data_IF_006021362539
#
_entry.id   IF_006021362539
#
_cell.length_a   1.000
_cell.length_b   1.000
_cell.length_c   1.000
_cell.angle_alpha   90.00
_cell.angle_beta   90.00
_cell.angle_gamma   90.00
#
_symmetry.space_group_name_H-M   'P 1'
#
loop_
_entity.id
_entity.type
_entity.pdbx_description
1 polymer ?
#
# COMPACT_ATOMS: atom_id res chain seq x y z
N UNK A 1 -4.47 4.16 9.66
CA UNK A 1 -4.54 3.52 8.15
C UNK A 1 -3.28 3.04 8.18
N UNK A 2 -2.81 2.68 7.60
CA UNK A 2 -0.81 2.56 7.26
C UNK A 2 -1.05 1.64 5.58
N UNK A 3 0.00 2.24 5.25
CA UNK A 3 0.26 1.43 3.76
C UNK A 3 1.99 0.74 4.52
N UNK A 4 2.16 -0.36 3.63
CA UNK A 4 3.33 -0.78 3.47
C UNK A 4 2.94 -1.94 2.30
N UNK A 5 4.62 -1.98 1.84
CA UNK A 5 5.16 -2.43 0.58
C UNK A 5 6.51 -2.62 0.30
N UNK A 6 6.60 -3.03 -0.69
CA UNK A 6 8.61 -3.60 -0.93
C UNK A 6 9.30 -2.24 -1.27
N UNK A 7 8.52 -0.69 -0.64
CA UNK A 7 9.58 0.27 -0.63
C UNK A 7 9.75 0.28 0.67
N UNK A 8 8.85 -0.11 1.93
CA UNK A 8 9.54 -0.06 3.24
C UNK A 8 9.53 -1.30 3.86
N UNK A 9 9.64 -2.31 3.07
CA UNK A 9 10.05 -3.90 3.11
C UNK A 9 8.50 -4.44 4.55
N UNK A 10 7.50 -3.82 4.20
CA UNK A 10 6.38 -4.31 4.81
C UNK A 10 6.17 -4.37 5.78
N UNK A 11 7.13 -3.28 6.68
CA UNK A 11 6.80 -2.53 8.20
C UNK A 11 6.05 -1.26 8.40
N UNK A 12 5.36 -1.77 9.26
CA UNK A 12 4.20 -0.32 9.71
C UNK A 12 5.13 0.43 10.52
N UNK A 13 5.13 1.15 9.91
CA UNK A 13 6.10 2.65 10.59
C UNK A 13 5.44 3.88 10.62
N UNK A 14 5.52 4.76 11.07
CA UNK A 14 5.16 6.04 11.34
C UNK A 14 5.03 7.45 10.38
N UNK A 15 5.92 7.07 9.63
CA UNK A 15 5.90 8.07 8.27
C UNK A 15 5.52 7.65 6.95
N UNK A 16 4.65 6.09 7.37
CA UNK A 16 3.48 5.72 5.95
C UNK A 16 2.31 5.38 6.69
N UNK A 17 1.89 6.36 7.71
CA UNK A 17 0.72 6.26 8.19
C UNK A 17 0.08 6.99 7.03
N UNK A 18 -1.53 7.18 6.97
CA UNK A 18 -2.24 7.98 6.17
C UNK A 18 -3.07 8.72 7.08
N UNK A 19 -3.03 10.14 6.44
CA UNK A 19 -3.72 10.91 7.19
C UNK A 19 -5.23 11.12 6.63
N UNK A 20 -6.27 11.25 7.23
CA UNK A 20 -7.59 10.95 7.00
C UNK A 20 -8.02 12.29 6.80
N UNK A 21 -9.05 12.86 5.78
CA UNK A 21 -9.28 14.30 5.44
C UNK A 21 -10.50 14.03 4.69
N UNK A 22 -11.51 14.04 5.41
CA UNK A 22 -12.89 13.90 5.31
C UNK A 22 -13.43 12.70 5.32
N UNK A 23 -13.46 12.11 4.10
CA UNK A 23 -14.10 10.60 3.76
C UNK A 23 -12.81 9.67 3.35
N UNK A 24 -12.09 10.46 2.84
CA UNK A 24 -10.68 9.62 2.04
C UNK A 24 -9.88 9.41 3.05
N UNK A 25 -8.42 8.78 2.76
CA UNK A 25 -7.53 8.67 3.67
C UNK A 25 -6.34 8.80 2.17
N UNK A 26 -5.22 10.05 2.30
CA UNK A 26 -4.21 9.96 1.56
C UNK A 26 -2.88 9.98 2.53
N UNK A 27 -1.64 9.51 1.26
CA UNK A 27 -0.42 10.12 1.90
C UNK A 27 0.09 10.74 0.47
N UNK A 28 1.50 11.10 1.04
CA UNK A 28 2.24 11.36 -0.40
C UNK A 28 3.48 10.82 -0.10
N UNK A 29 3.95 9.87 -1.01
CA UNK A 29 5.22 9.32 -0.64
C UNK A 29 6.05 10.07 -1.85
N UNK A 30 6.93 10.15 -1.81
CA UNK A 30 8.39 10.46 -3.07
C UNK A 30 8.56 8.80 -3.49
N UNK A 31 8.69 8.52 -4.62
CA UNK A 31 8.74 7.21 -5.12
C UNK A 31 9.78 7.49 -6.49
N UNK A 32 10.84 6.42 -6.62
CA UNK A 32 11.41 6.66 -7.73
C UNK A 32 10.55 5.79 -9.11
N UNK A 33 11.19 5.74 -10.36
CA UNK A 33 10.46 4.81 -11.26
C UNK A 33 10.53 3.55 -11.24
N UNK A 34 9.45 2.81 -10.95
CA UNK A 34 9.74 1.22 -10.71
C UNK A 34 8.12 0.90 -10.27
N UNK A 35 8.51 -0.70 -9.87
CA UNK A 35 7.07 -1.50 -9.51
C UNK A 35 6.63 -1.69 -7.98
N UNK A 36 5.85 -1.31 -7.31
CA UNK A 36 5.48 -1.67 -6.10
C UNK A 36 4.43 -2.02 -6.15
N UNK A 37 4.07 -3.20 -4.93
CA UNK A 37 3.39 -4.01 -4.77
C UNK A 37 2.95 -3.63 -3.15
N UNK A 38 2.24 -3.24 -3.02
CA UNK A 38 1.61 -2.17 -1.41
C UNK A 38 -0.04 -3.06 -0.96
N UNK A 39 -0.44 -2.73 0.11
CA UNK A 39 -1.05 -3.30 1.27
C UNK A 39 -1.16 -2.18 2.41
N UNK A 40 -3.05 -1.85 2.70
CA UNK A 40 -3.28 -1.24 3.65
C UNK A 40 -3.12 -1.80 4.62
N UNK A 41 -3.12 -1.41 5.92
CA UNK A 41 -3.15 -1.91 6.83
C UNK A 41 -3.77 -1.28 8.21
N UNK A 42 -4.78 -1.84 8.57
CA UNK A 42 -6.16 -1.51 9.59
C UNK A 42 -5.88 -2.41 10.72
N UNK A 43 -5.94 -1.56 11.93
CA UNK A 43 -4.92 -3.01 12.91
C UNK A 43 -4.86 -3.42 12.57
N UNK A 44 -4.56 -5.18 12.21
CA UNK A 44 -4.25 -6.32 11.80
C UNK A 44 -4.53 -6.86 10.84
N UNK A 45 -5.08 -6.33 10.00
CA UNK A 45 -5.92 -6.81 8.68
C UNK A 45 -5.41 -5.97 7.38
N UNK A 46 -4.82 -6.25 6.98
CA UNK A 46 -4.32 -6.50 5.53
C UNK A 46 -5.70 -6.42 4.40
N UNK A 47 -5.62 -5.53 3.66
CA UNK A 47 -6.42 -4.95 2.43
C UNK A 47 -5.71 -4.87 1.22
N UNK A 48 -5.64 -4.59 0.52
CA UNK A 48 -5.56 -4.65 -1.51
C UNK A 48 -6.43 -3.42 -1.05
N UNK A 49 -5.83 -1.72 -2.30
CA UNK A 49 -6.95 -1.38 -2.74
C UNK A 49 -7.55 -1.58 -3.66
N UNK A 50 -9.25 -1.42 -3.16
CA UNK A 50 -10.50 -2.19 -3.86
C UNK A 50 -10.57 -1.16 -4.87
N UNK A 51 -9.53 -0.40 -5.35
CA UNK A 51 -10.04 0.83 -6.33
C UNK A 51 -8.94 0.53 -7.76
N UNK A 52 -7.34 -0.14 -7.39
CA UNK A 52 -6.76 -0.46 -8.03
C UNK A 52 -6.55 -1.64 -8.83
N UNK A 53 -6.67 -1.78 -9.95
CA UNK A 53 -7.23 -3.21 -10.44
C UNK A 53 -5.97 -4.13 -11.09
N UNK A 54 -4.92 -3.30 -11.01
CA UNK A 54 -3.94 -3.85 -11.32
C UNK A 54 -3.02 -4.63 -9.82
N UNK A 55 -2.82 -6.15 -9.70
CA UNK A 55 -2.52 -6.95 -8.77
C UNK A 55 -1.65 -7.52 -9.17
N UNK A 56 -0.67 -8.44 -8.12
CA UNK A 56 0.49 -9.54 -8.10
C UNK A 56 -0.04 -10.54 -7.12
N UNK A 57 0.22 -11.13 -7.00
CA UNK A 57 -0.15 -12.61 -6.10
C UNK A 57 1.22 -12.60 -4.95
N UNK A 58 0.82 -12.32 -3.77
CA UNK A 58 1.86 -12.57 -2.86
C UNK A 58 2.43 -13.65 -2.32
N UNK A 59 2.13 -14.47 -2.85
CA UNK A 59 2.79 -15.84 -2.63
C UNK A 59 2.46 -16.65 -1.01
N UNK A 60 1.36 -15.82 -0.37
CA UNK A 60 0.73 -16.70 0.60
C UNK A 60 -1.11 -16.95 0.14
N UNK A 61 -1.26 -17.36 -0.67
CA UNK A 61 -2.51 -17.64 -1.19
C UNK A 61 -3.52 -15.76 -1.54
N UNK A 62 -2.73 -14.96 -1.47
CA UNK A 62 -3.41 -13.54 -1.57
C UNK A 62 -3.11 -12.65 -2.72
N UNK A 63 -3.35 -11.52 -3.00
CA UNK A 63 -2.93 -10.66 -3.30
C UNK A 63 -2.13 -9.58 -3.21
N UNK A 64 -1.62 -8.76 -3.61
CA UNK A 64 -1.00 -6.74 -3.45
C UNK A 64 -1.15 -6.16 -4.56
N UNK A 65 -2.13 -4.78 -3.87
CA UNK A 65 -2.10 -4.11 -5.26
C UNK A 65 -0.54 -3.42 -5.82
N UNK A 66 -0.64 -3.71 -7.19
CA UNK A 66 1.00 -2.97 -7.83
C UNK A 66 0.39 -1.74 -8.59
N UNK A 67 1.28 -0.97 -8.67
CA UNK A 67 1.80 0.31 -8.77
C UNK A 67 2.93 0.40 -9.51
N UNK A 68 2.90 1.30 -10.70
CA UNK A 68 3.96 1.76 -11.64
C UNK A 68 3.91 3.03 -11.36
N UNK A 69 5.22 2.89 -11.44
CA UNK A 69 6.14 5.01 -11.49
C UNK A 69 6.29 4.60 -12.70
N UNK A 70 6.35 6.25 -13.68
CA UNK A 70 6.89 6.05 -14.54
C UNK A 70 7.97 7.29 -14.62
#
# INVERSE_FOLDING_TARGET
MYVAGNFNNWQKEERYKLRKMGEIWSINLPLEKGEYCYKFLTGDTWLTDPHNKLAENDSFGGKNSLLLVD
#
